data_IF_766726506945
#
_entry.id   IF_766726506945
#
_cell.length_a   1.000
_cell.length_b   1.000
_cell.length_c   1.000
_cell.angle_alpha   90.00
_cell.angle_beta   90.00
_cell.angle_gamma   90.00
#
_symmetry.space_group_name_H-M   'P 1'
#
loop_
_entity.id
_entity.type
_entity.pdbx_description
1 polymer ?
#
# COMPACT_ATOMS: atom_id res chain seq x y z
N UNK A 1 -18.53 24.23 -9.14
CA UNK A 1 -19.20 22.83 -8.99
C UNK A 1 -17.78 22.09 -8.88
N UNK A 2 -17.62 20.86 -8.68
CA UNK A 2 -16.73 19.79 -8.58
C UNK A 2 -17.17 18.30 -8.58
N UNK A 3 -16.51 17.85 -9.13
CA UNK A 3 -16.30 16.36 -9.05
C UNK A 3 -15.47 15.81 -8.14
N UNK A 4 -16.39 14.20 -7.31
CA UNK A 4 -15.81 13.67 -6.34
C UNK A 4 -15.75 12.31 -7.10
N UNK A 5 -14.67 11.60 -6.60
CA UNK A 5 -14.40 10.30 -7.26
C UNK A 5 -13.60 9.29 -6.18
N UNK A 6 -13.67 8.49 -6.32
CA UNK A 6 -13.18 7.34 -5.33
C UNK A 6 -11.92 7.03 -5.88
N UNK A 7 -11.29 7.47 -5.00
CA UNK A 7 -9.42 7.26 -6.29
C UNK A 7 -8.75 6.21 -4.81
N UNK A 8 -8.18 5.36 -5.58
CA UNK A 8 -7.66 4.39 -4.72
C UNK A 8 -6.13 4.47 -4.53
N UNK A 9 -5.53 4.38 -3.23
CA UNK A 9 -4.12 4.79 -3.02
C UNK A 9 -2.85 3.59 -4.46
N UNK A 10 -1.98 3.77 -4.47
CA UNK A 10 -0.82 3.01 -4.99
C UNK A 10 0.35 2.91 -4.37
N UNK A 11 0.80 1.94 -4.31
CA UNK A 11 1.92 1.46 -3.80
C UNK A 11 3.24 0.83 -4.15
N UNK A 12 3.65 1.02 -5.09
CA UNK A 12 4.72 0.31 -6.30
C UNK A 12 6.31 0.88 -5.97
N UNK A 13 7.13 -0.32 -6.00
CA UNK A 13 8.01 0.28 -6.28
C UNK A 13 9.08 1.16 -7.49
N UNK A 14 7.79 1.99 -8.48
CA UNK A 14 8.09 2.88 -8.57
C UNK A 14 7.81 4.38 -8.75
N UNK A 15 6.48 4.44 -8.18
CA UNK A 15 5.66 5.64 -7.76
C UNK A 15 4.28 5.01 -7.15
N UNK A 16 3.93 6.42 -6.44
CA UNK A 16 3.48 6.25 -5.20
C UNK A 16 1.90 7.17 -5.87
N UNK A 17 1.70 7.66 -7.06
CA UNK A 17 1.25 8.33 -7.77
C UNK A 17 0.15 7.58 -8.29
N UNK A 18 -1.02 7.04 -8.26
CA UNK A 18 -1.99 6.67 -9.20
C UNK A 18 -2.57 7.95 -10.81
N UNK A 19 -2.75 7.48 -11.50
CA UNK A 19 -3.57 8.23 -12.85
C UNK A 19 -4.82 7.73 -12.93
N UNK A 20 -5.34 8.65 -12.93
CA UNK A 20 -7.01 8.70 -13.41
C UNK A 20 -7.27 9.53 -14.51
N UNK A 21 -7.72 9.15 -15.39
CA UNK A 21 -8.30 9.50 -16.69
C UNK A 21 -9.35 10.11 -16.41
N UNK A 22 -9.42 11.54 -17.14
CA UNK A 22 -10.92 12.34 -16.78
C UNK A 22 -10.96 12.54 -18.54
N UNK A 23 -12.24 11.75 -18.67
CA UNK A 23 -13.19 12.74 -20.64
C UNK A 23 -13.94 13.51 -20.11
N UNK A 24 -14.30 13.89 -21.07
CA UNK A 24 -15.96 14.92 -21.26
C UNK A 24 -16.15 15.05 -22.40
N UNK A 25 -17.62 15.69 -22.46
CA UNK A 25 -18.35 15.54 -23.82
C UNK A 25 -18.96 13.64 -23.77
N UNK A 26 -19.92 13.47 -24.59
CA UNK A 26 -20.85 12.77 -24.92
C UNK A 26 -21.54 12.60 -24.10
N UNK A 27 -21.97 10.81 -23.40
CA UNK A 27 -22.96 10.73 -22.77
C UNK A 27 -22.54 10.56 -21.06
N UNK A 28 -24.17 10.77 -20.26
CA UNK A 28 -23.81 10.73 -19.05
C UNK A 28 -22.80 9.97 -18.26
N UNK A 29 -21.45 10.52 -17.80
CA UNK A 29 -20.60 9.24 -16.87
C UNK A 29 -21.36 8.51 -15.80
N UNK A 30 -20.90 7.59 -15.18
CA UNK A 30 -21.63 6.82 -14.52
C UNK A 30 -21.39 7.39 -13.21
N UNK A 31 -22.85 7.39 -12.17
CA UNK A 31 -22.11 8.25 -10.92
C UNK A 31 -22.21 6.99 -10.19
N UNK A 32 -21.67 7.17 -8.85
CA UNK A 32 -21.78 6.74 -7.75
C UNK A 32 -23.57 6.12 -7.36
N UNK A 33 -23.38 4.90 -6.70
CA UNK A 33 -24.85 4.69 -6.33
C UNK A 33 -25.04 5.41 -4.85
N UNK A 34 -26.12 5.73 -4.53
CA UNK A 34 -26.75 5.62 -3.12
C UNK A 34 -27.40 4.16 -2.52
N UNK A 35 -26.98 4.20 -1.00
CA UNK A 35 -28.49 2.99 -0.64
C UNK A 35 -28.52 3.00 0.61
N UNK A 36 -29.85 2.98 0.99
CA UNK A 36 -30.38 3.23 2.21
C UNK A 36 -29.34 2.61 3.49
N UNK A 37 -28.90 3.13 4.42
CA UNK A 37 -28.50 2.96 6.27
C UNK A 37 -29.22 3.20 6.89
N UNK A 38 -30.18 3.22 6.83
CA UNK A 38 -31.50 3.98 7.92
C UNK A 38 -31.20 2.54 8.91
N UNK A 39 -30.96 3.20 10.53
CA UNK A 39 -30.72 2.10 11.71
C UNK A 39 -31.60 1.09 11.96
N UNK A 40 -31.46 -0.02 11.75
CA UNK A 40 -32.01 -1.28 12.09
C UNK A 40 -31.61 -2.26 12.57
N UNK A 41 -32.06 -3.46 12.93
CA UNK A 41 -31.79 -4.25 13.10
C UNK A 41 -30.69 -5.29 12.86
N UNK A 42 -29.42 -5.56 13.25
CA UNK A 42 -27.91 -6.33 13.32
C UNK A 42 -27.01 -6.33 13.85
N UNK A 43 -26.29 -7.19 13.54
CA UNK A 43 -24.81 -6.93 14.53
C UNK A 43 -24.32 -6.00 14.87
N UNK A 44 -24.00 -5.74 15.93
CA UNK A 44 -23.48 -4.54 16.27
C UNK A 44 -22.12 -4.48 17.24
N UNK A 45 -20.95 -4.72 15.88
CA UNK A 45 -19.69 -4.81 16.58
C UNK A 45 -19.07 -3.94 17.28
N UNK A 46 -18.33 -4.72 17.93
CA UNK A 46 -17.14 -3.27 18.79
C UNK A 46 -16.08 -2.69 18.19
N UNK A 47 -15.53 -3.62 17.36
CA UNK A 47 -14.20 -3.87 16.86
C UNK A 47 -14.02 -3.85 15.31
N UNK A 48 -13.11 -3.52 14.65
CA UNK A 48 -13.09 -4.05 13.34
C UNK A 48 -11.46 -4.34 13.29
N UNK A 49 -11.04 -4.87 12.42
CA UNK A 49 -10.02 -5.47 12.07
C UNK A 49 -9.20 -4.42 11.17
N UNK A 50 -7.64 -3.65 11.75
CA UNK A 50 -7.19 -2.86 11.16
C UNK A 50 -5.73 -3.57 10.91
N UNK A 51 -5.02 -3.36 9.77
CA UNK A 51 -3.36 -3.19 9.63
C UNK A 51 -2.91 -1.73 8.95
N UNK A 52 -1.49 -2.49 10.35
CA UNK A 52 -0.11 -1.40 10.17
C UNK A 52 0.78 -1.82 9.26
N UNK A 53 1.13 -2.10 8.22
CA UNK A 53 2.66 -1.75 7.75
C UNK A 53 3.53 -0.76 7.83
N UNK A 54 4.34 -1.30 8.51
CA UNK A 54 5.74 -0.86 8.69
C UNK A 54 6.95 -1.19 7.60
N UNK A 55 7.34 -0.34 6.94
CA UNK A 55 8.48 -0.26 5.93
C UNK A 55 9.38 1.14 5.77
N UNK A 56 10.83 0.30 5.57
CA UNK A 56 12.27 1.79 5.03
C UNK A 56 12.68 1.03 4.67
N UNK A 57 13.02 1.54 3.28
CA UNK A 57 13.59 1.57 2.15
C UNK A 57 15.22 1.73 2.48
N UNK A 58 16.18 1.42 3.24
CA UNK A 58 17.59 2.38 3.78
C UNK A 58 18.61 1.97 3.31
N UNK A 59 18.45 0.04 3.37
CA UNK A 59 19.55 -0.53 2.95
C UNK A 59 19.26 -1.62 1.60
N UNK A 60 20.12 -1.30 0.58
CA UNK A 60 20.20 -2.55 -0.68
C UNK A 60 20.63 -3.53 -0.31
N UNK A 61 20.20 -4.62 -0.73
CA UNK A 61 20.76 -5.97 -0.73
C UNK A 61 20.81 -6.66 -2.03
N UNK A 62 21.55 -6.31 -3.05
CA UNK A 62 21.27 -6.43 -4.45
C UNK A 62 21.32 -8.31 -4.61
N UNK A 63 21.82 -9.21 -3.70
CA UNK A 63 21.87 -10.26 -3.91
C UNK A 63 20.96 -11.82 -2.89
N UNK A 64 19.70 -10.45 -2.18
CA UNK A 64 18.78 -10.87 -1.66
C UNK A 64 18.39 -12.24 -2.55
N UNK A 65 17.82 -13.22 -1.87
CA UNK A 65 17.10 -14.64 -2.28
C UNK A 65 15.77 -14.11 -2.84
N UNK A 66 15.11 -14.38 -4.33
CA UNK A 66 14.10 -13.93 -4.41
C UNK A 66 13.49 -13.69 -6.13
N UNK A 67 12.43 -13.54 -6.26
CA UNK A 67 11.96 -13.17 -7.76
C UNK A 67 13.07 -11.85 -8.40
N UNK A 68 12.78 -11.66 -9.60
CA UNK A 68 13.50 -10.52 -10.34
C UNK A 68 12.79 -9.29 -9.53
N UNK A 69 11.19 -9.55 -9.52
CA UNK A 69 10.18 -8.35 -9.33
C UNK A 69 10.02 -8.24 -7.55
N UNK A 70 11.65 -8.90 -6.72
CA UNK A 70 11.20 -8.89 -5.36
C UNK A 70 12.06 -7.28 -5.54
N UNK A 71 11.37 -6.42 -4.27
CA UNK A 71 12.74 -5.18 -3.77
C UNK A 71 13.76 -5.55 -2.97
N UNK A 72 14.62 -4.97 -2.97
CA UNK A 72 16.02 -5.12 -2.65
C UNK A 72 15.96 -4.26 -1.70
N UNK A 73 15.20 -3.56 -1.01
CA UNK A 73 15.66 -2.42 0.19
C UNK A 73 14.97 -3.09 1.28
N UNK A 74 15.78 -2.52 2.57
CA UNK A 74 15.18 -3.41 3.65
C UNK A 74 15.45 -2.18 4.36
N UNK A 75 14.45 -2.18 5.95
CA UNK A 75 14.23 -1.09 6.46
C UNK A 75 15.71 -1.01 7.63
N UNK A 76 16.37 -2.06 8.01
CA UNK A 76 17.25 -1.80 9.30
C UNK A 76 18.10 -3.26 9.05
N UNK A 77 19.47 -3.09 9.02
CA UNK A 77 20.74 -3.93 9.37
C UNK A 77 21.09 -4.24 10.61
N UNK A 78 21.08 -5.25 11.27
CA UNK A 78 21.74 -6.18 12.39
C UNK A 78 22.95 -6.85 12.26
N UNK A 79 23.80 -6.21 13.11
CA UNK A 79 25.18 -7.15 12.93
C UNK A 79 25.58 -7.02 14.26
N UNK A 80 24.79 -8.04 15.50
CA UNK A 80 26.05 -7.80 16.50
C UNK A 80 27.49 -8.02 16.30
N UNK A 81 28.66 -7.91 17.99
CA UNK A 81 27.78 -6.65 18.66
C UNK A 81 27.90 -5.43 18.51
N UNK A 82 28.06 -5.19 17.42
CA UNK A 82 28.45 -3.20 16.81
C UNK A 82 26.76 -2.83 16.68
N UNK A 83 25.97 -3.18 15.87
CA UNK A 83 24.18 -3.35 15.98
C UNK A 83 23.87 -4.14 16.48
N UNK A 84 23.49 -4.85 17.59
CA UNK A 84 22.69 -5.70 18.10
C UNK A 84 21.54 -5.67 17.97
N UNK A 85 20.40 -4.63 17.81
CA UNK A 85 19.51 -4.26 17.95
C UNK A 85 19.20 -3.07 16.89
N UNK A 86 17.56 -3.29 16.48
CA UNK A 86 16.53 -2.04 15.82
C UNK A 86 15.56 -1.87 17.15
N UNK A 87 15.12 -0.53 16.91
CA UNK A 87 14.13 0.09 17.99
C UNK A 87 12.95 0.90 16.98
N UNK A 88 11.95 0.27 16.72
CA UNK A 88 10.69 0.94 16.10
C UNK A 88 9.86 1.42 16.91
N UNK A 89 9.27 2.66 16.78
CA UNK A 89 8.07 2.91 17.64
C UNK A 89 7.37 3.35 16.09
N UNK A 90 5.69 3.25 16.94
CA UNK A 90 4.82 3.31 16.13
C UNK A 90 3.68 3.67 16.61
N UNK A 91 2.78 4.61 16.26
CA UNK A 91 1.51 5.10 17.23
C UNK A 91 -0.03 4.27 16.29
N UNK A 92 -0.34 3.98 17.47
CA UNK A 92 -2.31 3.38 17.68
C UNK A 92 -3.18 4.20 17.92
N UNK A 93 -4.10 4.89 17.00
CA UNK A 93 -4.64 5.71 17.78
C UNK A 93 -5.90 5.59 18.41
N UNK A 94 -6.52 4.01 18.51
CA UNK A 94 -8.21 3.92 19.16
C UNK A 94 -7.91 1.93 19.17
N UNK A 95 -6.71 1.28 19.67
CA UNK A 95 -6.61 0.08 19.04
C UNK A 95 -7.97 -0.01 20.66
N UNK A 96 -8.65 -1.90 20.26
CA UNK A 96 -9.42 -2.64 20.69
C UNK A 96 -8.34 -3.43 22.14
N UNK A 97 -9.30 -3.29 23.24
CA UNK A 97 -8.68 -4.16 24.07
C UNK A 97 -8.88 -5.89 23.73
N UNK A 98 -8.52 -6.31 22.58
CA UNK A 98 -8.42 -7.80 22.00
C UNK A 98 -6.96 -8.23 21.63
N UNK A 99 -6.94 -9.16 20.75
CA UNK A 99 -5.86 -9.95 20.27
C UNK A 99 -6.01 -9.57 19.08
N UNK A 100 -4.10 -9.59 18.60
CA UNK A 100 -3.89 -9.64 16.96
C UNK A 100 -2.80 -10.26 16.89
N UNK A 101 -2.14 -9.95 16.17
CA UNK A 101 -0.92 -10.46 15.36
C UNK A 101 -0.11 -9.62 14.70
N UNK A 102 1.62 -9.71 15.31
CA UNK A 102 2.36 -9.21 14.27
C UNK A 102 3.48 -10.22 13.49
N UNK A 103 3.44 -9.72 12.38
CA UNK A 103 4.37 -10.48 11.34
C UNK A 103 5.80 -9.23 11.43
N UNK A 104 6.72 -10.60 11.41
CA UNK A 104 8.45 -9.45 11.07
C UNK A 104 8.94 -9.99 10.22
N UNK A 105 9.16 -9.56 8.69
CA UNK A 105 9.91 -10.05 7.59
C UNK A 105 11.55 -9.64 7.52
N UNK A 106 12.31 -10.51 7.84
CA UNK A 106 13.89 -10.70 8.13
C UNK A 106 14.26 -11.84 7.31
N UNK A 107 15.73 -11.15 6.54
CA UNK A 107 16.35 -12.41 5.96
C UNK A 107 18.00 -11.89 6.15
N UNK A 108 18.50 -13.23 6.53
CA UNK A 108 19.97 -13.62 6.93
C UNK A 108 20.68 -12.93 5.80
N UNK A 109 21.80 -12.37 6.24
CA UNK A 109 23.16 -11.82 5.33
C UNK A 109 23.93 -12.28 5.20
N UNK A 110 24.47 -13.17 5.94
CA UNK A 110 25.70 -14.36 5.84
C UNK A 110 24.85 -16.12 6.42
N UNK A 111 25.53 -17.10 5.60
CA UNK A 111 25.52 -18.28 5.91
C UNK A 111 26.95 -18.72 6.40
N UNK A 112 26.74 -19.75 7.67
CA UNK A 112 28.02 -20.08 8.64
C UNK A 112 27.68 -21.50 8.40
N UNK A 113 28.71 -22.28 8.96
CA UNK A 113 28.78 -23.54 9.29
C UNK A 113 28.20 -24.15 10.04
N UNK A 114 27.63 -23.31 11.13
CA UNK A 114 27.11 -23.75 12.27
C UNK A 114 25.59 -23.15 11.60
N UNK A 115 24.62 -24.26 12.64
CA UNK A 115 22.61 -24.60 12.59
C UNK A 115 22.57 -24.49 13.31
N UNK A 116 21.67 -23.77 13.72
CA UNK A 116 20.99 -22.30 12.96
C UNK A 116 22.14 -21.20 13.05
N UNK A 117 22.26 -20.34 12.27
CA UNK A 117 23.55 -19.54 12.58
C UNK A 117 22.46 -17.98 12.76
N UNK A 118 21.44 -18.00 12.77
CA UNK A 118 20.49 -16.66 13.25
C UNK A 118 19.94 -16.83 14.61
N UNK A 119 19.75 -16.36 15.31
CA UNK A 119 18.55 -16.11 16.40
C UNK A 119 18.39 -14.61 16.79
N UNK A 120 17.27 -14.23 16.80
CA UNK A 120 16.47 -12.78 17.16
C UNK A 120 15.77 -13.24 18.33
N UNK A 121 15.20 -12.23 18.76
CA UNK A 121 14.14 -11.84 20.30
C UNK A 121 13.76 -10.78 19.61
N UNK A 122 12.21 -10.45 19.78
CA UNK A 122 11.57 -9.60 19.59
C UNK A 122 10.87 -9.09 21.07
N UNK A 123 10.52 -8.04 21.23
CA UNK A 123 9.96 -7.53 22.41
C UNK A 123 8.78 -6.50 21.86
N UNK A 124 7.37 -5.86 22.45
CA UNK A 124 6.81 -5.23 22.63
C UNK A 124 6.18 -4.85 23.78
N UNK A 125 6.87 -3.21 23.32
CA UNK A 125 6.02 -2.52 24.70
C UNK A 125 6.81 -3.09 26.37
N UNK A 126 8.32 -4.17 25.77
CA UNK A 126 9.04 -4.03 27.18
C UNK A 126 8.32 -6.05 26.90
N UNK A 127 7.32 -6.52 26.92
CA UNK A 127 7.65 -7.85 26.65
C UNK A 127 7.87 -8.86 25.63
N UNK A 128 7.74 -9.70 25.99
CA UNK A 128 8.60 -10.63 24.32
C UNK A 128 7.62 -11.23 24.14
N UNK A 129 7.50 -11.29 22.91
CA UNK A 129 6.54 -11.48 22.02
C UNK A 129 6.96 -12.86 20.89
N UNK A 130 8.16 -12.84 20.79
CA UNK A 130 9.17 -13.54 19.47
C UNK A 130 10.43 -14.01 20.13
N UNK A 131 10.62 -15.61 19.34
CA UNK A 131 12.03 -15.86 19.58
C UNK A 131 12.14 -16.73 18.42
N UNK A 132 13.26 -16.10 17.52
CA UNK A 132 13.58 -16.92 16.65
C UNK A 132 14.65 -17.83 16.44
N UNK A 133 14.97 -19.08 15.54
CA UNK A 133 16.25 -19.56 15.23
C UNK A 133 15.96 -20.00 13.50
N UNK A 134 17.17 -19.07 12.79
CA UNK A 134 17.07 -19.96 11.40
C UNK A 134 18.57 -19.78 10.82
N UNK A 135 18.29 -20.14 9.79
CA UNK A 135 20.01 -20.92 8.68
C UNK A 135 20.09 -20.29 7.58
N UNK A 136 21.09 -19.66 7.34
CA UNK A 136 21.69 -18.91 6.04
C UNK A 136 20.84 -17.88 5.83
N UNK A 137 21.27 -17.55 4.29
CA UNK A 137 20.88 -16.55 3.52
C UNK A 137 19.23 -17.18 2.69
N UNK A 138 18.37 -16.82 3.84
CA UNK A 138 17.16 -17.28 3.61
C UNK A 138 16.06 -16.19 4.56
N UNK A 139 14.82 -16.07 3.95
CA UNK A 139 13.91 -15.48 4.75
C UNK A 139 13.38 -16.21 5.98
N UNK A 140 13.41 -15.49 6.98
CA UNK A 140 12.38 -15.72 8.22
C UNK A 140 11.07 -14.91 8.46
N UNK A 141 9.85 -15.00 8.13
CA UNK A 141 8.50 -14.56 8.42
C UNK A 141 8.02 -14.92 9.58
N UNK A 142 8.78 -14.03 10.92
CA UNK A 142 8.13 -14.32 12.06
C UNK A 142 6.67 -13.67 12.50
N UNK A 143 5.79 -14.98 12.84
CA UNK A 143 5.16 -14.64 12.82
C UNK A 143 4.18 -14.57 14.46
N UNK A 144 3.57 -13.50 15.23
CA UNK A 144 3.74 -13.63 16.63
C UNK A 144 2.42 -13.38 16.55
N UNK A 145 1.59 -14.07 17.83
CA UNK A 145 0.26 -13.76 18.55
C UNK A 145 0.40 -12.48 19.75
N UNK A 146 -0.41 -11.44 19.45
CA UNK A 146 -0.54 -10.25 20.57
C UNK A 146 -1.79 -10.39 20.66
N UNK A 147 -1.34 -10.35 23.00
CA UNK A 147 -2.36 -10.66 23.66
C UNK A 147 -3.10 -9.48 23.89
N UNK A 148 -4.52 -9.65 23.93
CA UNK A 148 -5.32 -8.42 24.43
C UNK A 148 -4.32 -7.07 25.47
N UNK A 149 -4.70 -5.92 25.01
CA UNK A 149 -3.76 -5.24 26.26
C UNK A 149 -2.44 -4.75 25.34
N UNK A 150 -1.87 -5.41 24.89
CA UNK A 150 -0.79 -5.52 24.74
C UNK A 150 -0.27 -4.27 24.14
N UNK A 151 -1.26 -3.57 22.69
CA UNK A 151 -1.24 -2.69 21.69
C UNK A 151 -1.59 -1.73 22.91
N UNK A 152 -1.55 -0.68 22.84
CA UNK A 152 -1.31 0.98 23.47
C UNK A 152 -2.05 2.16 22.45
N UNK A 153 -3.01 2.56 22.44
CA UNK A 153 -3.68 4.14 22.01
C UNK A 153 -2.34 4.88 22.73
N UNK A 154 -1.62 5.63 21.42
CA UNK A 154 -0.32 6.44 21.19
C UNK A 154 0.74 5.76 20.98
N UNK A 155 1.95 6.08 21.77
CA UNK A 155 3.14 5.29 21.46
C UNK A 155 2.97 3.70 22.53
N UNK A 156 4.10 3.06 20.79
CA UNK A 156 3.99 1.60 21.06
C UNK A 156 5.59 1.42 20.94
N UNK A 157 6.08 0.41 21.16
CA UNK A 157 8.03 0.38 21.16
C UNK A 157 8.56 -0.76 20.95
N UNK A 158 8.89 -1.33 19.50
CA UNK A 158 8.72 -2.67 19.10
C UNK A 158 10.78 -2.98 19.13
N UNK A 159 11.12 -3.76 19.70
CA UNK A 159 12.66 -4.00 19.38
C UNK A 159 12.82 -5.39 18.77
N UNK A 160 13.35 -5.37 18.35
CA UNK A 160 14.25 -6.76 17.31
C UNK A 160 15.56 -6.99 17.58
N UNK A 161 16.39 -7.88 18.60
CA UNK A 161 17.51 -7.81 18.78
C UNK A 161 17.68 -9.60 18.31
N UNK A 162 19.33 -9.51 17.59
CA UNK A 162 20.24 -9.94 17.31
C UNK A 162 20.80 -11.03 18.13
N UNK A 163 20.55 -11.80 18.67
CA UNK A 163 21.13 -12.22 20.28
C UNK A 163 22.53 -12.82 20.34
N UNK A 164 22.93 -13.26 19.05
CA UNK A 164 24.41 -13.88 18.95
C UNK A 164 25.12 -15.02 19.73
N UNK A 165 24.12 -15.74 20.58
CA UNK A 165 24.36 -17.01 20.86
C UNK A 165 24.21 -18.06 20.06
N UNK A 166 24.19 -18.18 19.05
CA UNK A 166 24.57 -19.68 18.11
C UNK A 166 25.62 -20.18 17.92
N UNK A 167 26.63 -19.37 18.73
CA UNK A 167 28.42 -19.66 18.27
C UNK A 167 28.81 -19.28 16.90
N UNK A 168 27.97 -18.56 16.25
CA UNK A 168 29.05 -17.93 15.05
C UNK A 168 29.91 -16.62 15.12
N UNK A 169 30.86 -16.48 14.48
CA UNK A 169 31.62 -14.99 14.87
C UNK A 169 31.17 -14.39 14.66
N UNK A 170 29.41 -14.43 13.64
CA UNK A 170 29.19 -13.13 12.73
C UNK A 170 27.72 -13.45 12.88
N UNK A 171 27.12 -12.98 13.18
CA UNK A 171 25.76 -12.98 12.87
C UNK A 171 25.03 -11.42 11.73
N UNK A 172 24.54 -11.86 10.96
CA UNK A 172 23.76 -10.71 10.10
C UNK A 172 22.81 -10.51 9.10
N UNK A 173 22.11 -9.97 9.37
CA UNK A 173 20.50 -9.98 8.87
C UNK A 173 20.28 -8.61 8.73
N UNK A 174 19.28 -8.63 8.24
CA UNK A 174 17.89 -7.41 7.52
C UNK A 174 16.53 -7.48 7.80
N UNK A 175 16.12 -6.67 8.49
CA UNK A 175 14.61 -6.40 8.72
C UNK A 175 14.10 -5.55 7.69
N UNK A 176 13.04 -6.13 6.74
CA UNK A 176 12.41 -5.92 5.96
C UNK A 176 11.19 -5.14 6.34
N UNK A 177 10.01 -5.78 6.51
CA UNK A 177 9.15 -4.77 6.98
C UNK A 177 7.93 -5.62 8.02
N UNK A 178 7.87 -5.06 9.27
CA UNK A 178 6.65 -5.35 10.02
C UNK A 178 5.45 -4.76 9.83
N UNK A 179 3.95 -5.93 9.58
CA UNK A 179 3.27 -6.36 9.93
C UNK A 179 2.05 -6.05 10.76
N UNK A 180 1.16 -5.01 11.59
CA UNK A 180 0.32 -5.65 12.68
C UNK A 180 -1.05 -5.28 12.05
N UNK A 181 -1.19 -7.04 12.31
CA UNK A 181 -2.79 -7.16 12.30
C UNK A 181 -3.45 -6.59 13.33
N UNK A 182 -4.12 -5.97 14.16
CA UNK A 182 -5.19 -5.76 15.15
C UNK A 182 -6.68 -5.45 15.21
N UNK A 183 -7.46 -5.40 16.55
CA UNK A 183 -8.31 -5.12 16.48
C UNK A 183 -8.43 -3.47 16.85
N UNK A 184 -9.32 -2.47 16.39
CA UNK A 184 -9.90 -1.02 16.27
C UNK A 184 -10.58 -1.07 16.34
N UNK A 185 -11.29 0.11 17.57
CA UNK A 185 -12.81 0.80 17.61
C UNK A 185 -13.20 1.35 16.38
N UNK A 186 -14.69 1.43 16.45
CA UNK A 186 -15.01 2.41 15.30
C UNK A 186 -14.77 4.00 16.00
N UNK A 187 -14.10 4.66 15.65
CA UNK A 187 -13.68 5.79 16.26
C UNK A 187 -12.82 6.43 15.34
N UNK A 188 -13.32 7.67 14.82
CA UNK A 188 -12.83 8.79 13.63
C UNK A 188 -11.54 9.68 14.44
N UNK A 189 -10.55 9.35 13.46
CA UNK A 189 -9.29 10.30 13.76
C UNK A 189 -9.22 10.94 12.66
N UNK A 190 -9.51 12.57 13.22
CA UNK A 190 -9.26 13.49 12.56
C UNK A 190 -10.24 13.45 11.46
N UNK A 191 -11.69 13.31 11.87
CA UNK A 191 -12.98 13.45 11.25
C UNK A 191 -13.05 12.40 10.12
N UNK A 192 -11.89 11.10 9.61
CA UNK A 192 -12.38 10.04 8.95
C UNK A 192 -11.54 8.83 9.77
N UNK A 193 -12.67 7.76 9.44
CA UNK A 193 -12.72 6.12 9.77
C UNK A 193 -12.33 5.27 8.40
N UNK A 194 -11.63 4.58 8.54
CA UNK A 194 -11.82 3.40 7.60
C UNK A 194 -11.49 2.20 8.66
N UNK A 195 -12.93 1.44 7.76
CA UNK A 195 -13.12 0.02 8.55
C UNK A 195 -13.39 -1.19 7.48
N UNK A 196 -13.68 -2.38 7.94
CA UNK A 196 -14.13 -3.59 7.26
C UNK A 196 -14.93 -4.44 7.93
N UNK A 197 -16.01 -5.03 7.49
CA UNK A 197 -16.28 -6.20 8.13
C UNK A 197 -16.00 -7.00 7.07
N UNK A 198 -15.78 -8.70 7.84
CA UNK A 198 -14.82 -9.93 8.03
C UNK A 198 -15.96 -10.46 7.47
N UNK A 199 -16.82 -10.60 7.02
CA UNK A 199 -17.91 -11.60 6.39
C UNK A 199 -19.22 -11.06 5.83
N UNK A 200 -20.28 -11.97 5.50
CA UNK A 200 -21.57 -11.46 4.87
C UNK A 200 -22.37 -11.36 6.18
N UNK A 201 -23.44 -10.50 6.41
CA UNK A 201 -24.80 -10.05 7.56
C UNK A 201 -25.53 -8.74 7.45
N UNK A 202 -26.08 -8.92 8.44
CA UNK A 202 -26.33 -7.51 8.67
C UNK A 202 -25.90 -7.04 9.53
N UNK A 203 -25.11 -6.01 9.80
CA UNK A 203 -24.92 -4.94 10.59
C UNK A 203 -25.51 -3.96 10.83
N UNK A 204 -24.98 -3.61 12.29
CA UNK A 204 -25.59 -2.38 12.76
C UNK A 204 -24.41 -1.54 13.32
N UNK A 205 -23.61 -0.66 12.48
CA UNK A 205 -22.04 0.68 13.24
C UNK A 205 -22.43 1.77 13.95
N UNK A 206 -21.69 2.02 14.85
CA UNK A 206 -21.74 2.89 15.57
C UNK A 206 -20.33 3.54 15.34
N UNK A 207 -20.43 4.75 14.88
CA UNK A 207 -19.04 5.57 14.48
C UNK A 207 -18.79 6.59 15.33
N UNK A 208 -17.63 6.63 16.53
CA UNK A 208 -17.79 7.86 17.12
C UNK A 208 -16.27 8.93 16.59
N UNK A 209 -16.16 9.63 17.24
CA UNK A 209 -15.23 10.56 17.80
C UNK A 209 -15.12 11.85 16.19
N UNK A 210 -15.83 12.01 15.46
CA UNK A 210 -16.83 13.11 14.45
C UNK A 210 -16.47 14.17 15.39
N UNK A 211 -16.06 15.52 14.81
CA UNK A 211 -16.07 16.79 15.24
C UNK A 211 -17.46 17.51 14.48
N UNK A 212 -17.56 16.92 13.61
CA UNK A 212 -18.83 17.28 12.87
C UNK A 212 -20.17 16.34 12.50
N UNK A 213 -21.39 16.74 12.85
CA UNK A 213 -21.99 15.95 12.55
C UNK A 213 -22.78 15.48 11.41
N UNK A 214 -22.16 16.35 10.23
CA UNK A 214 -22.44 16.43 8.97
C UNK A 214 -21.29 15.13 8.38
N UNK A 215 -21.32 14.00 7.96
CA UNK A 215 -20.56 12.73 7.82
C UNK A 215 -21.27 12.16 6.89
N UNK A 216 -20.43 11.79 5.86
CA UNK A 216 -20.52 10.87 4.89
C UNK A 216 -20.32 9.11 4.88
N UNK A 217 -20.80 8.68 4.51
CA UNK A 217 -20.48 6.95 4.67
C UNK A 217 -20.07 6.37 2.74
N UNK A 218 -19.54 5.85 2.76
CA UNK A 218 -19.29 5.21 1.43
C UNK A 218 -19.05 3.73 1.67
N UNK A 219 -19.73 2.86 0.76
CA UNK A 219 -19.07 1.35 0.84
C UNK A 219 -17.92 1.04 -0.29
N UNK A 220 -16.57 1.26 -0.39
CA UNK A 220 -16.03 1.14 -1.08
C UNK A 220 -14.89 0.40 -1.14
N UNK A 221 -15.68 -0.82 -1.19
CA UNK A 221 -15.57 -2.94 -1.72
C UNK A 221 -15.03 -2.95 -2.87
N UNK A 222 -15.92 -2.46 -3.97
CA UNK A 222 -15.63 -2.74 -5.14
C UNK A 222 -15.10 -0.62 -5.56
N UNK A 223 -14.02 -0.60 -5.73
CA UNK A 223 -13.18 0.92 -6.03
C UNK A 223 -14.22 1.50 -7.51
N UNK A 224 -14.69 0.60 -8.24
CA UNK A 224 -15.32 0.32 -9.82
C UNK A 224 -16.77 0.89 -9.27
N UNK A 225 -17.52 0.34 -8.18
CA UNK A 225 -19.05 0.47 -7.52
C UNK A 225 -18.80 1.11 -6.40
N UNK A 226 -18.70 2.53 -6.32
CA UNK A 226 -18.74 3.20 -4.59
C UNK A 226 -20.10 3.36 -4.54
N UNK A 227 -20.45 3.15 -3.59
CA UNK A 227 -22.00 3.47 -2.95
C UNK A 227 -21.74 4.68 -1.83
N UNK A 228 -22.76 5.43 -2.06
CA UNK A 228 -22.84 6.21 -0.85
C UNK A 228 -24.15 5.82 0.23
N UNK A 229 -23.91 5.30 2.08
CA UNK A 229 -24.74 5.09 2.69
C UNK A 229 -25.35 6.02 3.10
N UNK A 230 -27.20 6.18 2.45
CA UNK A 230 -27.88 7.20 2.90
C UNK A 230 -28.59 7.56 4.25
N UNK A 231 -29.02 7.83 4.64
CA UNK A 231 -30.34 8.05 5.93
C UNK A 231 -29.23 7.78 7.26
N UNK A 232 -28.28 8.18 7.02
CA UNK A 232 -27.56 8.05 8.28
C UNK A 232 -28.30 8.25 9.73
N UNK A 233 -27.86 8.05 11.15
CA UNK A 233 -28.91 8.52 12.30
C UNK A 233 -27.23 9.47 13.01
N UNK A 234 -27.22 10.95 13.26
CA UNK A 234 -26.36 11.65 13.94
C UNK A 234 -26.61 11.67 15.24
N UNK A 235 -25.79 12.06 16.12
CA UNK A 235 -26.14 12.16 17.64
C UNK A 235 -25.18 12.60 18.41
N UNK A 236 -24.99 13.48 19.57
CA UNK A 236 -24.46 13.76 20.42
C UNK A 236 -24.02 15.33 19.75
N UNK A 237 -22.46 16.06 20.65
CA UNK A 237 -21.87 16.83 20.09
C UNK A 237 -20.47 17.50 20.42
N UNK A 238 -19.79 17.00 19.52
CA UNK A 238 -18.19 16.95 19.61
C UNK A 238 -17.78 16.46 20.87
N UNK A 239 -17.67 14.83 20.76
CA UNK A 239 -17.60 14.14 19.40
C UNK A 239 -19.36 13.79 19.10
N UNK A 240 -19.38 13.44 17.94
CA UNK A 240 -20.58 13.37 17.23
C UNK A 240 -20.55 11.79 17.07
N UNK A 241 -21.51 11.22 17.38
CA UNK A 241 -21.79 9.49 16.41
C UNK A 241 -22.92 9.30 15.26
N UNK A 242 -22.36 8.41 14.67
CA UNK A 242 -22.87 8.11 13.47
C UNK A 242 -23.17 6.66 13.39
N UNK A 243 -24.43 6.57 13.33
CA UNK A 243 -24.94 5.35 13.33
C UNK A 243 -25.91 5.00 12.40
N UNK A 244 -25.28 3.60 11.44
CA UNK A 244 -26.23 2.81 10.38
C UNK A 244 -26.14 1.60 10.31
N UNK A 245 -27.28 1.31 9.56
CA UNK A 245 -26.90 -0.41 8.88
C UNK A 245 -26.75 -0.70 7.71
N UNK A 246 -26.35 -1.94 7.86
CA UNK A 246 -25.91 -2.14 6.24
C UNK A 246 -26.07 -3.72 6.19
N UNK A 247 -26.78 -4.59 4.83
CA UNK A 247 -26.27 -5.47 4.51
C UNK A 247 -25.11 -5.90 3.51
N UNK A 248 -23.44 -6.52 4.27
CA UNK A 248 -22.97 -7.05 3.59
C UNK A 248 -23.13 -8.19 2.82
N UNK A 249 -22.91 -8.27 1.75
CA UNK A 249 -23.19 -9.70 0.94
C UNK A 249 -21.80 -10.50 0.96
N UNK A 250 -20.44 -9.96 2.13
CA UNK A 250 -19.44 -10.24 1.72
C UNK A 250 -18.39 -9.85 2.85
N UNK A 251 -17.32 -9.95 3.27
CA UNK A 251 -15.92 -8.87 3.56
C UNK A 251 -15.85 -7.57 2.82
N UNK A 252 -15.94 -6.73 3.56
CA UNK A 252 -16.40 -5.20 2.60
C UNK A 252 -15.37 -4.08 3.58
N UNK A 253 -14.99 -2.97 2.59
CA UNK A 253 -14.53 -1.81 3.21
C UNK A 253 -15.37 -0.63 3.17
N UNK A 254 -15.42 0.19 4.52
CA UNK A 254 -16.34 1.35 4.28
C UNK A 254 -14.98 2.67 4.91
N UNK A 255 -15.68 4.14 3.98
CA UNK A 255 -15.02 5.46 4.33
C UNK A 255 -16.05 6.18 4.93
N UNK A 256 -15.86 6.21 6.44
CA UNK A 256 -17.24 7.41 7.08
C UNK A 256 -15.88 8.73 6.63
N UNK A 257 -16.94 9.84 6.66
CA UNK A 257 -15.41 10.70 6.69
C UNK A 257 -16.52 12.25 7.03
N UNK A 258 -16.00 13.64 7.58
CA UNK A 258 -16.54 14.53 7.26
C UNK A 258 -17.25 15.25 6.26
N UNK A 259 -18.11 15.55 5.92
CA UNK A 259 -18.85 15.95 4.64
C UNK A 259 -17.84 17.39 3.96
N UNK A 260 -17.80 17.11 3.28
CA UNK A 260 -17.11 18.20 1.87
C UNK A 260 -15.00 18.23 2.43
N UNK A 261 -15.02 17.33 3.28
CA UNK A 261 -13.35 16.74 3.53
C UNK A 261 -12.42 16.40 2.47
N UNK A 262 -12.89 16.33 1.08
CA UNK A 262 -12.13 16.11 -0.01
C UNK A 262 -10.66 16.00 0.05
N UNK A 263 -9.95 15.32 -0.31
CA UNK A 263 -8.99 15.42 -0.90
C UNK A 263 -8.38 15.96 -2.52
N UNK A 264 -7.75 17.26 -2.66
CA UNK A 264 -7.69 17.66 -4.10
C UNK A 264 -7.08 16.69 -4.71
N UNK A 265 -7.14 16.53 -5.90
CA UNK A 265 -5.94 15.86 -7.49
C UNK A 265 -4.56 16.63 -7.07
N UNK A 266 -3.68 16.14 -6.95
CA UNK A 266 -2.23 17.00 -7.13
C UNK A 266 -1.68 17.22 -8.42
N UNK A 267 -2.25 17.64 -9.52
CA UNK A 267 -2.29 17.78 -10.56
C UNK A 267 -3.66 17.78 -11.66
N UNK A 268 -3.81 18.51 -12.37
CA UNK A 268 -4.56 18.08 -13.96
C UNK A 268 -3.52 18.10 -14.99
N UNK A 269 -3.22 17.30 -16.16
CA UNK A 269 -2.09 17.36 -17.05
C UNK A 269 -3.52 17.40 -18.09
N UNK A 270 -3.12 18.24 -19.26
CA UNK A 270 -3.69 17.93 -20.30
C UNK A 270 -2.80 16.87 -21.62
N UNK A 271 -3.57 15.88 -22.42
CA UNK A 271 -2.57 14.83 -22.79
C UNK A 271 -2.04 16.15 -23.74
N UNK A 272 -0.90 15.49 -24.52
CA UNK A 272 0.11 16.69 -25.39
C UNK A 272 -0.58 15.69 -27.01
N UNK A 273 0.33 15.43 -27.58
CA UNK A 273 -0.37 14.37 -28.70
C UNK A 273 -0.68 13.35 -28.45
N UNK A 274 -2.13 12.69 -28.75
CA UNK A 274 -2.05 11.37 -28.24
C UNK A 274 -1.26 10.46 -29.26
N UNK A 275 -0.35 9.42 -28.45
CA UNK A 275 0.18 8.95 -29.13
C UNK A 275 -0.19 7.37 -29.84
N UNK A 276 0.05 6.56 -31.15
CA UNK A 276 -0.66 5.45 -31.31
C UNK A 276 0.67 4.42 -31.38
N UNK A 277 1.55 4.82 -30.55
CA UNK A 277 2.29 2.90 -30.40
C UNK A 277 2.02 1.71 -30.88
N UNK A 278 0.72 1.35 -30.63
CA UNK A 278 -0.02 -0.03 -31.23
C UNK A 278 -0.28 -0.27 -32.38
N UNK A 279 -0.26 1.07 -33.41
CA UNK A 279 -0.63 1.24 -34.99
C UNK A 279 0.21 0.38 -35.78
N UNK A 280 -0.43 -0.68 -36.13
CA UNK A 280 -0.14 -1.61 -37.50
C UNK A 280 0.56 -1.19 -38.18
N UNK A 281 0.94 -0.11 -38.87
CA UNK A 281 1.77 0.80 -39.89
C UNK A 281 3.10 0.93 -39.09
N UNK A 282 3.08 0.81 -37.83
CA UNK A 282 4.87 1.31 -36.90
C UNK A 282 5.78 0.08 -37.25
N UNK A 283 6.85 0.38 -37.26
CA UNK A 283 8.12 -0.48 -37.23
C UNK A 283 9.46 0.50 -37.49
N UNK A 284 10.00 -0.41 -37.00
CA UNK A 284 11.96 0.27 -36.40
C UNK A 284 12.78 -1.22 -36.36
N UNK A 285 13.87 -0.66 -37.18
CA UNK A 285 14.99 -1.59 -37.14
C UNK A 285 15.70 -1.16 -35.44
N UNK A 286 15.26 -0.20 -34.44
CA UNK A 286 15.69 0.25 -33.74
C UNK A 286 15.26 1.19 -33.09
N UNK A 287 14.36 1.34 -31.72
CA UNK A 287 13.62 1.90 -31.31
C UNK A 287 14.63 2.61 -29.39
N UNK A 288 14.48 3.61 -29.51
CA UNK A 288 15.15 4.38 -28.66
C UNK A 288 13.87 5.43 -27.60
N UNK A 289 13.78 4.10 -26.33
CA UNK A 289 12.68 4.83 -25.36
C UNK A 289 13.49 5.75 -24.62
N UNK A 290 12.81 6.99 -24.56
CA UNK A 290 13.61 7.84 -23.70
C UNK A 290 12.58 9.39 -23.31
N UNK A 291 12.59 9.75 -21.86
CA UNK A 291 11.87 10.40 -21.21
C UNK A 291 11.97 11.95 -22.28
N UNK A 292 11.24 12.58 -21.96
CA UNK A 292 11.02 13.67 -22.80
C UNK A 292 12.33 14.97 -22.29
N UNK A 293 12.87 14.73 -21.04
CA UNK A 293 14.15 15.53 -20.53
C UNK A 293 15.40 15.29 -21.51
N UNK A 294 15.21 14.22 -22.24
CA UNK A 294 16.46 13.83 -22.98
C UNK A 294 16.21 13.43 -24.35
N UNK A 295 15.60 14.29 -24.86
CA UNK A 295 15.17 14.03 -26.10
C UNK A 295 15.83 14.30 -27.40
N UNK A 296 15.82 15.98 -27.03
CA UNK A 296 17.34 16.41 -27.93
C UNK A 296 18.83 15.28 -28.04
N UNK A 297 18.98 15.04 -26.88
CA UNK A 297 19.98 13.99 -26.57
C UNK A 297 19.96 12.27 -27.45
N UNK A 298 18.84 11.87 -26.92
CA UNK A 298 18.45 10.97 -28.15
C UNK A 298 18.30 11.26 -30.13
N UNK A 299 18.12 12.17 -30.02
CA UNK A 299 18.52 12.26 -31.62
C UNK A 299 19.40 12.55 -32.32
N UNK A 300 20.86 12.30 -31.19
CA UNK A 300 22.29 12.30 -31.90
C UNK A 300 22.07 10.34 -32.44
N UNK A 301 21.70 10.08 -31.24
CA UNK A 301 22.10 8.75 -31.19
C UNK A 301 20.81 8.18 -32.32
N UNK A 302 19.72 8.33 -32.50
CA UNK A 302 18.49 8.16 -33.30
C UNK A 302 19.95 8.46 -35.07
N UNK A 303 19.98 9.66 -35.36
CA UNK A 303 20.58 10.06 -36.50
C UNK A 303 21.70 9.56 -36.80
N UNK A 304 22.50 8.69 -35.90
CA UNK A 304 23.86 8.07 -35.95
C UNK A 304 23.08 6.71 -36.53
N UNK A 305 22.48 5.75 -35.51
CA UNK A 305 21.91 4.84 -35.69
C UNK A 305 20.97 4.58 -37.66
N UNK A 306 20.05 5.90 -37.82
CA UNK A 306 20.04 6.12 -39.22
C UNK A 306 21.04 6.05 -40.14
N UNK A 307 22.10 6.79 -39.94
CA UNK A 307 23.18 7.27 -41.03
C UNK A 307 23.72 5.44 -40.90
N UNK A 308 23.85 4.59 -40.01
CA UNK A 308 23.86 3.28 -40.47
C UNK A 308 22.92 2.05 -41.40
N UNK A 309 22.09 3.23 -41.83
CA UNK A 309 20.99 2.15 -42.77
C UNK A 309 19.87 1.76 -41.88
N UNK A 310 19.91 2.04 -40.41
CA UNK A 310 18.45 1.28 -40.00
C UNK A 310 17.65 2.32 -39.70
N UNK A 311 16.27 2.01 -39.63
CA UNK A 311 14.65 2.65 -39.24
C UNK A 311 14.80 3.07 -37.60
N UNK A 312 15.69 3.92 -37.06
CA UNK A 312 15.87 4.06 -36.08
C UNK A 312 14.63 5.03 -35.55
N UNK A 313 14.16 5.12 -34.85
CA UNK A 313 13.24 6.16 -34.11
C UNK A 313 13.00 5.91 -32.78
N UNK A 314 12.54 7.31 -32.13
CA UNK A 314 12.50 7.66 -30.71
C UNK A 314 11.12 7.58 -30.45
N UNK A 315 11.24 6.92 -29.02
CA UNK A 315 9.22 6.89 -28.54
C UNK A 315 9.43 7.46 -26.74
N UNK A 316 8.79 8.35 -26.60
CA UNK A 316 8.98 9.01 -25.37
C UNK A 316 8.17 7.67 -24.40
N UNK A 317 8.78 7.89 -23.28
CA UNK A 317 8.75 7.07 -22.28
C UNK A 317 7.10 6.89 -21.49
N UNK A 318 6.99 8.65 -21.65
CA UNK A 318 5.47 8.51 -21.28
C UNK A 318 4.56 7.57 -22.15
N UNK A 319 4.71 8.12 -23.33
CA UNK A 319 4.02 7.58 -24.24
C UNK A 319 3.96 5.73 -24.21
N UNK A 320 4.72 5.27 -23.68
CA UNK A 320 4.71 4.03 -23.17
C UNK A 320 3.87 3.79 -22.07
N UNK A 321 3.71 4.56 -21.43
CA UNK A 321 3.40 4.21 -19.76
C UNK A 321 1.52 4.69 -20.20
N UNK A 322 1.46 5.68 -21.07
CA UNK A 322 -0.04 5.79 -21.56
C UNK A 322 -0.95 4.80 -21.96
N UNK A 323 0.02 3.81 -23.18
CA UNK A 323 -0.51 2.89 -23.92
C UNK A 323 -0.48 1.82 -23.22
N UNK A 324 0.56 1.15 -22.07
CA UNK A 324 0.70 0.08 -21.66
C UNK A 324 0.63 -0.28 -20.51
N UNK A 325 0.47 1.18 -19.81
CA UNK A 325 0.15 1.20 -18.51
C UNK A 325 -0.73 2.18 -17.77
N UNK A 326 -1.93 2.33 -18.79
CA UNK A 326 -2.41 3.38 -18.40
C UNK A 326 -1.99 4.93 -17.76
N UNK A 327 -0.74 5.15 -18.06
CA UNK A 327 -0.08 6.12 -17.19
C UNK A 327 0.70 6.39 -16.23
N UNK A 328 0.76 5.13 -15.81
CA UNK A 328 1.40 4.78 -14.43
C UNK A 328 2.74 4.47 -14.64
N UNK A 329 4.03 5.24 -14.46
CA UNK A 329 5.26 4.35 -14.67
C UNK A 329 5.53 3.17 -14.13
N UNK A 330 5.54 2.37 -14.72
CA UNK A 330 6.30 0.97 -14.70
C UNK A 330 7.55 0.50 -14.99
N UNK A 331 8.36 -0.73 -15.40
CA UNK A 331 9.50 -1.21 -16.02
C UNK A 331 8.58 -2.49 -17.10
N UNK A 332 7.58 -3.16 -16.99
CA UNK A 332 6.55 -3.60 -17.16
C UNK A 332 6.29 -3.19 -18.34
N UNK A 333 5.33 -1.47 -17.91
CA UNK A 333 4.90 -1.14 -19.44
C UNK A 333 6.18 -1.02 -20.58
N UNK A 334 7.46 -1.19 -20.37
CA UNK A 334 8.18 -0.83 -21.37
C UNK A 334 8.35 -2.65 -21.98
N UNK A 335 8.14 -3.39 -20.70
CA UNK A 335 8.59 -4.68 -21.42
C UNK A 335 7.08 -4.91 -22.63
N UNK A 336 5.76 -4.30 -22.09
CA UNK A 336 4.72 -5.11 -22.63
C UNK A 336 4.91 -4.27 -23.78
N UNK A 337 5.23 -3.13 -24.24
CA UNK A 337 5.58 -2.04 -25.47
C UNK A 337 6.55 -2.85 -26.43
N UNK A 338 7.83 -3.22 -25.82
CA UNK A 338 8.82 -4.21 -26.19
C UNK A 338 8.36 -5.83 -27.15
N UNK A 339 7.44 -6.19 -26.49
CA UNK A 339 7.07 -7.58 -26.60
C UNK A 339 5.90 -7.49 -27.70
N UNK A 340 5.37 -5.95 -28.00
CA UNK A 340 4.36 -6.20 -28.75
C UNK A 340 4.65 -5.74 -30.30
N UNK A 341 5.80 -4.86 -29.99
CA UNK A 341 6.39 -4.47 -31.27
C UNK A 341 7.77 -5.76 -31.50
N UNK A 342 7.85 -6.24 -31.08
CA UNK A 342 8.21 -8.06 -31.53
C UNK A 342 7.76 -8.78 -32.39
N UNK A 343 6.40 -8.76 -32.40
CA UNK A 343 5.32 -10.23 -32.42
C UNK A 343 4.45 -8.99 -33.74
#
# INVERSE_FOLDING_TARGET
>A
DYIVFYGEGLDSKYTWDNIYWLTYGGDNGRRMGARDGSPGAGSTPGWHVSNLHIEENTYYFSNAPGSDDLERYFGAFLFPPTIPSWTKTFTLDAPANAAGQMTISMIGYLANAINPDHHVRVTLNGEQIGDVYWDGITWSNLSMPLRAGLLRAGENTLVVTAVNDTGVGSDMLYIDAVDVEYANTFTAVGDELWFKNGAAGVYRYRLNGFTTGQVEVYDVTDAENVEQISNLAVSGSNPYMVEFSDVAGGAGQYLAKAAGSYKAVQGIETVDTASNLRGVGNGADHIIITPRAFWEQAETLRAHRAGQGLRAVKVDLQDVYDEFNYGIASAEAIRDFLEYTYN
#
